data_IF_893521460996
#
_entry.id   IF_893521460996
#
_cell.length_a   1.000
_cell.length_b   1.000
_cell.length_c   1.000
_cell.angle_alpha   90.00
_cell.angle_beta   90.00
_cell.angle_gamma   90.00
#
_symmetry.space_group_name_H-M   'P 1'
#
loop_
_entity.id
_entity.type
_entity.pdbx_description
1 polymer ?
#
# COMPACT_ATOMS: atom_id res chain seq x y z
N UNK A 1 6.58 0.47 8.39
CA UNK A 1 6.91 -0.76 7.96
C UNK A 1 7.37 -1.37 6.74
N UNK A 2 7.77 -1.04 6.26
CA UNK A 2 8.93 -1.44 4.83
C UNK A 2 10.16 -1.50 5.41
N UNK A 3 10.51 -0.25 6.23
CA UNK A 3 11.96 -0.22 6.59
C UNK A 3 12.37 -1.24 7.84
N UNK A 4 11.81 -2.12 8.00
CA UNK A 4 12.06 -3.10 8.57
C UNK A 4 13.10 -4.16 7.84
N UNK A 5 12.77 -4.07 6.16
CA UNK A 5 13.68 -4.90 5.36
C UNK A 5 14.79 -4.37 5.07
N UNK A 6 15.38 -2.87 5.31
CA UNK A 6 16.21 -2.49 5.40
C UNK A 6 17.57 -2.33 6.26
N UNK A 7 17.12 -2.76 7.80
CA UNK A 7 17.35 -2.67 8.60
C UNK A 7 18.57 -3.42 8.92
N UNK A 8 18.62 -4.69 8.46
CA UNK A 8 20.03 -5.36 8.68
C UNK A 8 21.39 -5.22 7.96
N UNK A 9 21.27 -4.08 7.44
CA UNK A 9 22.53 -3.83 6.84
C UNK A 9 23.13 -2.38 7.30
N UNK A 10 22.36 -1.66 7.71
CA UNK A 10 23.15 -0.31 8.92
C UNK A 10 21.76 0.01 9.65
N UNK A 11 21.86 -0.02 11.49
CA UNK A 11 20.83 1.05 12.04
C UNK A 11 20.45 2.02 11.55
N UNK A 12 19.63 2.73 10.64
CA UNK A 12 19.27 3.93 10.44
C UNK A 12 18.86 5.12 11.53
N UNK A 13 19.35 6.22 10.95
CA UNK A 13 19.46 7.05 12.36
C UNK A 13 17.78 7.40 12.44
N UNK A 14 16.83 7.86 13.60
CA UNK A 14 15.93 8.31 13.47
C UNK A 14 15.17 9.35 12.46
N UNK A 15 16.35 10.19 12.12
CA UNK A 15 16.36 11.53 11.47
C UNK A 15 16.22 10.61 9.82
N UNK A 16 17.02 9.41 9.40
CA UNK A 16 17.18 9.04 8.10
C UNK A 16 15.65 7.82 7.78
N UNK A 17 15.49 7.16 9.21
CA UNK A 17 14.22 6.66 8.98
C UNK A 17 12.64 7.69 8.88
N UNK A 18 12.74 8.50 9.28
CA UNK A 18 12.05 9.71 9.06
C UNK A 18 11.58 9.89 7.91
N UNK A 19 12.74 10.17 6.73
CA UNK A 19 12.96 10.70 6.20
C UNK A 19 12.51 9.69 4.74
N UNK A 20 13.13 8.73 5.20
CA UNK A 20 12.56 7.08 4.15
C UNK A 20 11.23 6.73 4.68
N UNK A 21 10.53 6.84 5.53
CA UNK A 21 9.11 6.81 5.70
C UNK A 21 8.44 8.11 5.35
N UNK A 22 9.05 8.75 5.11
CA UNK A 22 8.20 10.09 4.45
C UNK A 22 8.19 9.86 2.92
N UNK A 23 9.72 9.71 2.53
CA UNK A 23 9.80 8.73 1.44
C UNK A 23 8.47 8.04 0.42
N UNK A 24 8.90 6.49 1.21
CA UNK A 24 7.73 5.49 1.19
C UNK A 24 6.17 6.41 1.15
N UNK A 25 5.86 6.71 1.89
CA UNK A 25 4.34 7.25 2.06
C UNK A 25 3.84 8.36 1.16
N UNK A 26 5.40 9.14 0.38
CA UNK A 26 4.96 9.96 -0.79
C UNK A 26 4.56 9.52 -1.98
N UNK A 27 5.22 8.47 -1.94
CA UNK A 27 5.87 7.86 -3.65
C UNK A 27 4.45 6.70 -3.47
N UNK A 28 3.84 6.17 -2.05
CA UNK A 28 2.88 5.61 -1.90
C UNK A 28 1.56 6.22 -2.07
N UNK A 29 1.62 7.25 -1.97
CA UNK A 29 0.27 8.11 -2.18
C UNK A 29 0.14 8.55 -3.69
N UNK A 30 1.38 8.95 -4.82
CA UNK A 30 1.67 9.07 -5.97
C UNK A 30 1.00 7.90 -6.44
N UNK A 31 1.29 6.76 -6.56
CA UNK A 31 0.85 5.67 -7.05
C UNK A 31 -0.70 5.07 -6.90
N UNK A 32 -0.93 5.17 -5.48
CA UNK A 32 -2.88 4.79 -5.27
C UNK A 32 -3.08 6.14 -5.87
N UNK A 33 -2.68 7.19 -5.95
CA UNK A 33 -3.89 8.57 -6.85
C UNK A 33 -3.39 8.11 -8.25
N UNK A 34 -2.52 7.90 -8.66
CA UNK A 34 -2.72 7.33 -10.44
C UNK A 34 -3.31 6.05 -10.82
N UNK A 35 -3.33 5.41 -10.30
CA UNK A 35 -3.87 4.03 -9.66
C UNK A 35 -5.52 4.18 -9.83
N UNK A 36 -6.11 4.95 -9.05
CA UNK A 36 -7.52 5.40 -8.98
C UNK A 36 -7.91 6.38 -10.15
N UNK A 37 -6.91 7.16 -10.44
CA UNK A 37 -7.29 8.02 -11.74
C UNK A 37 -7.22 6.79 -13.52
N UNK A 38 -6.57 5.72 -13.27
CA UNK A 38 -6.61 5.36 -14.54
C UNK A 38 -7.68 4.07 -14.37
N UNK A 39 -7.81 3.42 -13.12
CA UNK A 39 -9.13 2.81 -13.20
C UNK A 39 -10.49 3.27 -13.37
N UNK A 40 -10.29 4.81 -13.41
CA UNK A 40 -11.80 5.15 -13.18
C UNK A 40 -11.59 5.97 -14.88
N UNK A 41 -10.42 5.84 -15.26
CA UNK A 41 -10.69 6.10 -17.05
C UNK A 41 -10.82 4.83 -17.80
N UNK A 42 -10.46 3.63 -17.32
CA UNK A 42 -10.35 2.34 -17.88
C UNK A 42 -11.92 2.09 -17.92
N UNK A 43 -12.69 2.44 -17.28
CA UNK A 43 -14.52 2.80 -16.77
C UNK A 43 -15.15 3.08 -17.20
N UNK A 44 -14.48 3.97 -18.14
CA UNK A 44 -15.60 4.85 -18.20
C UNK A 44 -16.04 6.36 -17.39
N UNK A 45 -15.41 6.07 -16.08
CA UNK A 45 -16.37 6.50 -14.78
C UNK A 45 -15.82 7.83 -14.80
N UNK A 46 -16.63 9.00 -14.41
CA UNK A 46 -16.05 10.45 -14.54
C UNK A 46 -15.78 10.35 -12.96
N UNK A 47 -14.24 10.51 -13.75
CA UNK A 47 -12.67 10.59 -12.13
C UNK A 47 -13.13 11.27 -11.60
N UNK A 48 -14.07 10.65 -10.02
CA UNK A 48 -13.71 11.98 -8.98
C UNK A 48 -12.57 11.77 -8.26
N UNK A 49 -12.16 12.82 -8.69
CA UNK A 49 -10.55 13.05 -8.70
C UNK A 49 -10.15 13.49 -7.52
N UNK A 50 -11.34 14.23 -6.55
CA UNK A 50 -11.80 14.63 -4.94
C UNK A 50 -11.56 12.64 -4.32
N UNK A 51 -12.24 11.69 -4.71
CA UNK A 51 -12.33 10.55 -3.97
C UNK A 51 -10.59 9.99 -4.11
N UNK A 52 -9.92 10.35 -5.56
CA UNK A 52 -8.32 9.63 -5.63
C UNK A 52 -7.90 10.24 -4.87
N UNK A 53 -7.82 11.27 -4.56
CA UNK A 53 -7.29 12.08 -3.41
C UNK A 53 -7.21 11.73 -2.29
N UNK A 54 -8.40 11.24 -1.58
CA UNK A 54 -8.60 11.13 -0.46
C UNK A 54 -8.28 9.79 0.29
N UNK A 55 -8.34 8.84 -1.33
CA UNK A 55 -7.86 7.51 -0.98
C UNK A 55 -6.33 7.08 -1.20
N UNK A 56 -5.43 8.37 -1.74
CA UNK A 56 -4.56 8.66 -1.41
C UNK A 56 -3.05 9.06 -0.02
N UNK A 57 -4.55 10.14 0.51
CA UNK A 57 -3.96 10.86 1.35
C UNK A 57 -4.40 9.56 2.95
N UNK A 58 -5.35 9.03 2.44
CA UNK A 58 -5.91 8.29 3.88
C UNK A 58 -6.68 7.08 3.26
N UNK A 59 -5.53 6.25 2.78
CA UNK A 59 -5.60 4.92 2.59
C UNK A 59 -7.25 3.93 3.03
N UNK A 60 -6.16 3.86 4.47
CA UNK A 60 -7.54 3.17 5.61
C UNK A 60 -8.96 3.61 5.61
N UNK A 61 -8.77 4.55 5.23
CA UNK A 61 -10.41 5.12 5.26
C UNK A 61 -11.08 5.26 3.76
N UNK A 62 -10.83 5.95 2.89
CA UNK A 62 -11.28 6.74 1.50
C UNK A 62 -10.77 5.54 0.38
N UNK A 63 -9.90 4.52 0.42
CA UNK A 63 -10.03 3.13 -0.32
C UNK A 63 -11.21 2.66 -0.40
N UNK A 64 -11.65 2.17 1.03
CA UNK A 64 -13.12 1.69 0.80
C UNK A 64 -14.03 2.72 0.33
N UNK A 65 -14.13 3.49 0.53
CA UNK A 65 -15.11 4.37 0.01
C UNK A 65 -15.26 4.85 -1.43
N UNK A 66 -14.00 4.78 -2.08
CA UNK A 66 -13.51 5.05 -2.91
C UNK A 66 -14.41 3.59 -3.87
N UNK A 67 -13.61 2.53 -3.39
CA UNK A 67 -14.49 1.19 -4.27
C UNK A 67 -15.54 1.25 -4.15
N UNK A 68 -16.36 1.24 -3.22
CA UNK A 68 -18.02 1.28 -3.04
C UNK A 68 -18.63 2.47 -3.85
N UNK A 69 -17.96 3.59 -3.67
CA UNK A 69 -18.53 4.43 -5.16
C UNK A 69 -18.18 4.27 -6.58
N UNK A 70 -17.30 3.71 -6.73
CA UNK A 70 -16.87 3.40 -8.30
C UNK A 70 -17.03 1.91 -8.71
N UNK A 71 -17.50 0.80 -7.91
CA UNK A 71 -17.72 -0.60 -8.07
C UNK A 71 -18.60 -1.32 -7.44
N UNK A 72 -19.22 -1.95 -8.01
CA UNK A 72 -20.21 -2.60 -6.97
C UNK A 72 -19.96 -3.11 -5.85
N UNK A 73 -21.06 -3.60 -4.91
CA UNK A 73 -20.72 -3.74 -3.67
C UNK A 73 -19.86 -5.07 -3.67
N UNK A 74 -20.47 -6.30 -4.25
CA UNK A 74 -19.12 -7.54 -4.31
C UNK A 74 -17.96 -7.31 -4.81
N UNK A 75 -18.24 -6.68 -5.66
CA UNK A 75 -16.44 -6.21 -6.09
C UNK A 75 -15.35 -5.40 -4.99
N UNK A 76 -16.25 -4.25 -4.75
CA UNK A 76 -15.83 -3.64 -3.83
C UNK A 76 -15.25 -4.39 -2.64
N UNK A 77 -16.03 -5.27 -2.26
CA UNK A 77 -16.03 -5.94 -1.16
C UNK A 77 -14.73 -7.66 -1.16
N UNK A 78 -14.88 -8.29 -2.40
CA UNK A 78 -13.88 -8.62 -2.89
C UNK A 78 -12.32 -8.56 -3.40
N UNK A 79 -12.60 -6.91 -3.31
CA UNK A 79 -11.45 -6.45 -3.45
C UNK A 79 -10.43 -5.81 -1.99
N UNK A 80 -11.31 -5.52 -1.47
CA UNK A 80 -10.92 -5.41 0.19
C UNK A 80 -10.44 -6.46 0.96
N UNK A 81 -11.12 -7.88 0.43
CA UNK A 81 -10.76 -8.92 1.04
C UNK A 81 -9.15 -9.54 0.41
N UNK A 82 -9.23 -9.37 -0.49
CA UNK A 82 -8.33 -9.62 -1.79
C UNK A 82 -6.70 -9.01 -1.01
N UNK A 83 -7.04 -7.66 -0.80
CA UNK A 83 -5.55 -7.06 -0.53
C UNK A 83 -5.62 -7.14 0.77
N UNK A 84 -6.24 -7.61 2.16
CA UNK A 84 -6.04 -7.74 3.38
C UNK A 84 -5.03 -9.21 3.08
N UNK A 85 -5.58 -10.20 2.00
CA UNK A 85 -4.83 -11.45 2.32
C UNK A 85 -3.85 -11.29 1.30
N UNK A 86 -3.75 -10.42 0.39
CA UNK A 86 -2.18 -10.07 0.21
C UNK A 86 -1.36 -9.60 1.23
N UNK A 87 -1.74 -8.52 2.11
CA UNK A 87 -1.22 -7.84 2.94
C UNK A 87 -0.11 -8.80 4.02
N UNK A 88 -1.33 -9.35 3.84
CA UNK A 88 -0.84 -11.12 5.05
C UNK A 88 -0.06 -12.02 4.27
N UNK A 89 -0.33 -12.40 3.07
CA UNK A 89 0.66 -13.06 2.56
C UNK A 89 2.07 -12.69 2.44
N UNK A 90 1.99 -10.81 1.97
CA UNK A 90 3.61 -10.13 2.24
C UNK A 90 4.48 -10.03 3.27
N UNK A 91 3.55 -10.40 4.43
CA UNK A 91 3.68 -10.40 5.99
C UNK A 91 4.21 -11.99 6.16
N UNK A 92 4.14 -12.99 5.68
CA UNK A 92 4.40 -14.48 5.83
C UNK A 92 5.69 -14.54 5.10
N UNK A 93 6.06 -13.75 3.73
CA UNK A 93 7.00 -13.92 2.68
C UNK A 93 7.73 -13.34 3.11
N UNK A 94 7.91 -11.87 3.87
CA UNK A 94 8.74 -11.41 4.20
C UNK A 94 9.18 -11.89 5.91
N UNK A 95 8.77 -12.38 6.56
CA UNK A 95 9.08 -13.43 7.90
C UNK A 95 9.80 -14.07 7.66
N UNK A 96 9.05 -15.39 6.32
CA UNK A 96 10.00 -16.43 6.34
C UNK A 96 11.39 -16.14 5.39
N UNK A 97 11.40 -15.06 4.64
CA UNK A 97 12.71 -14.56 4.16
C UNK A 97 13.74 -14.12 5.11
N UNK A 98 13.41 -13.27 6.21
CA UNK A 98 13.93 -12.48 7.34
C UNK A 98 14.61 -13.86 8.15
N UNK A 99 13.80 -14.97 8.55
CA UNK A 99 14.11 -16.40 9.09
C UNK A 99 15.16 -16.93 7.81
N UNK A 100 15.36 -17.04 6.98
CA UNK A 100 16.04 -17.98 6.10
C UNK A 100 17.79 -16.92 5.81
N UNK A 101 17.50 -15.65 5.97
CA UNK A 101 18.66 -14.60 6.25
C UNK A 101 19.40 -15.06 7.90
N UNK A 102 18.63 -15.17 8.34
CA UNK A 102 19.22 -14.96 9.53
C UNK A 102 20.07 -16.66 9.66
N UNK A 103 19.29 -17.77 9.77
CA UNK A 103 20.28 -19.29 8.97
C UNK A 103 21.06 -18.90 8.57
N UNK A 104 21.38 -18.22 7.29
CA UNK A 104 22.60 -18.34 6.26
C UNK A 104 23.47 -17.89 6.72
N UNK A 105 23.50 -16.79 8.16
CA UNK A 105 24.59 -16.02 8.41
C UNK A 105 25.47 -16.81 9.93
N UNK A 106 24.78 -17.76 10.81
CA UNK A 106 25.06 -19.11 11.46
C UNK A 106 25.87 -19.76 11.03
#
# INVERSE_FOLDING_TARGET
>A
MIVGILSPLRPLSVREQGATDLLIGVLTAVMVYTWCRAEAAERAVIPSGRFALWAALLPPVFFPVYLYRTRSARVATLTLVGSVLYYIAINLLNAAALIAVTELRT
#
